data_IF_675557427088
#
_entry.id   IF_675557427088
#
_cell.length_a   1.000
_cell.length_b   1.000
_cell.length_c   1.000
_cell.angle_alpha   90.00
_cell.angle_beta   90.00
_cell.angle_gamma   90.00
#
_symmetry.space_group_name_H-M   'P 1'
#
loop_
_entity.id
_entity.type
_entity.pdbx_description
1 polymer ?
#
# COMPACT_ATOMS: atom_id res chain seq x y z
N UNK A 1 -9.95 -8.78 -21.16
CA UNK A 1 -8.78 -8.43 -20.82
C UNK A 1 -9.26 -7.95 -19.23
N UNK A 2 -8.02 -8.31 -18.58
CA UNK A 2 -8.17 -7.93 -16.73
C UNK A 2 -7.86 -6.55 -16.82
N UNK A 3 -9.29 -5.82 -16.52
CA UNK A 3 -8.86 -4.40 -16.12
C UNK A 3 -7.99 -4.42 -14.96
N UNK A 4 -6.48 -3.21 -14.75
CA UNK A 4 -5.52 -2.95 -14.29
C UNK A 4 -6.42 -2.03 -13.05
N UNK A 5 -6.82 -2.20 -12.03
CA UNK A 5 -7.28 -1.27 -10.77
C UNK A 5 -5.97 -0.39 -10.45
N UNK A 6 -6.04 0.99 -10.37
CA UNK A 6 -5.00 1.43 -10.00
C UNK A 6 -5.45 2.32 -8.31
N UNK A 7 -4.50 1.61 -7.49
CA UNK A 7 -4.84 1.51 -6.35
C UNK A 7 -3.43 2.94 -5.58
N UNK A 8 -3.79 4.07 -5.25
CA UNK A 8 -2.70 5.21 -4.25
C UNK A 8 -2.90 4.75 -3.06
N UNK A 9 -1.93 4.63 -2.46
CA UNK A 9 -1.74 4.96 -0.62
C UNK A 9 -0.76 6.48 -0.71
N UNK A 10 -0.95 6.52 0.60
CA UNK A 10 -0.85 8.28 1.07
C UNK A 10 0.18 7.70 2.63
N UNK A 11 0.90 8.06 2.42
CA UNK A 11 1.62 8.12 4.02
C UNK A 11 1.51 9.20 4.96
N UNK A 12 0.79 9.39 6.37
CA UNK A 12 1.10 10.95 6.38
C UNK A 12 1.79 10.48 8.19
N UNK A 13 2.30 11.96 8.43
CA UNK A 13 2.85 12.43 9.82
C UNK A 13 1.52 12.35 10.62
N UNK A 14 1.62 11.73 11.67
CA UNK A 14 1.14 12.99 13.25
C UNK A 14 -0.06 13.80 12.82
N UNK A 15 0.45 14.97 12.34
CA UNK A 15 0.03 16.23 11.84
C UNK A 15 -1.36 16.26 11.09
N UNK A 16 -1.23 14.92 10.12
CA UNK A 16 -2.00 14.25 8.97
C UNK A 16 -1.03 15.39 7.51
N UNK A 17 -0.01 15.68 7.66
CA UNK A 17 0.62 15.94 6.41
C UNK A 17 1.47 14.90 5.36
N UNK A 18 1.40 14.83 4.34
CA UNK A 18 1.92 13.93 2.99
C UNK A 18 3.18 13.89 3.62
N UNK A 19 3.62 12.48 3.69
CA UNK A 19 4.85 12.08 3.70
C UNK A 19 5.55 11.54 2.00
N UNK A 20 4.69 10.52 2.03
CA UNK A 20 4.66 10.19 0.67
C UNK A 20 3.48 9.54 0.15
N UNK A 21 3.50 9.45 -1.21
CA UNK A 21 2.25 9.28 -2.27
C UNK A 21 3.27 8.17 -3.41
N UNK A 22 2.34 7.34 -3.89
CA UNK A 22 2.58 5.42 -4.20
C UNK A 22 1.33 5.07 -4.89
N UNK A 23 1.53 4.60 -5.79
CA UNK A 23 0.76 3.79 -6.65
C UNK A 23 1.16 1.98 -7.00
N UNK A 24 0.65 1.02 -7.07
CA UNK A 24 0.64 -0.50 -7.63
C UNK A 24 1.52 -0.41 -8.64
N UNK A 25 2.01 -0.87 -8.83
CA UNK A 25 3.34 -1.28 -10.23
C UNK A 25 3.09 -3.05 -10.63
N UNK A 26 2.42 -3.20 -11.31
CA UNK A 26 2.30 -4.26 -11.99
C UNK A 26 3.69 -5.08 -12.53
N UNK A 27 4.73 -4.22 -12.93
CA UNK A 27 5.92 -4.21 -13.86
C UNK A 27 6.86 -4.58 -12.08
N UNK A 28 6.97 -3.66 -11.94
CA UNK A 28 8.15 -3.71 -10.44
C UNK A 28 8.10 -4.29 -9.60
N UNK A 29 8.76 -5.22 -8.87
CA UNK A 29 8.88 -6.21 -7.90
C UNK A 29 10.27 -5.57 -6.66
N UNK A 30 9.83 -5.84 -5.51
CA UNK A 30 10.75 -5.28 -4.50
C UNK A 30 11.35 -6.56 -3.33
N UNK A 31 12.39 -6.66 -3.23
CA UNK A 31 12.82 -7.48 -1.97
C UNK A 31 11.79 -7.61 -0.96
N UNK A 32 11.56 -6.38 -0.33
CA UNK A 32 10.82 -5.78 1.19
C UNK A 32 9.26 -6.58 0.39
N UNK A 33 8.81 -6.69 -0.38
CA UNK A 33 7.28 -6.87 -1.18
C UNK A 33 7.23 -8.28 -1.24
N UNK A 34 8.59 -9.23 -1.61
CA UNK A 34 8.72 -10.43 -1.62
C UNK A 34 8.67 -11.31 -0.17
N UNK A 35 9.39 -10.40 0.53
CA UNK A 35 9.68 -10.91 2.14
C UNK A 35 8.33 -11.08 2.57
N UNK A 36 7.68 -9.73 2.52
CA UNK A 36 6.40 -10.23 3.60
C UNK A 36 5.48 -10.90 2.37
N UNK A 37 5.38 -11.25 1.33
CA UNK A 37 4.78 -12.12 1.03
C UNK A 37 5.01 -13.43 1.09
N UNK A 38 5.79 -14.01 1.42
CA UNK A 38 6.55 -15.21 1.75
C UNK A 38 6.40 -15.37 3.04
N UNK A 39 6.51 -14.27 4.12
CA UNK A 39 6.30 -14.68 5.31
C UNK A 39 4.64 -14.63 5.19
N UNK A 40 3.70 -13.97 4.61
CA UNK A 40 2.46 -14.42 4.76
C UNK A 40 1.86 -16.03 4.08
N UNK A 41 2.70 -16.98 3.32
CA UNK A 41 2.17 -17.71 2.63
C UNK A 41 1.60 -17.76 0.92
N UNK A 42 2.27 -15.97 0.38
CA UNK A 42 1.90 -15.91 -0.54
C UNK A 42 2.94 -15.45 -1.88
N UNK A 43 4.18 -16.23 -1.49
CA UNK A 43 5.23 -15.81 -2.38
C UNK A 43 4.80 -15.24 -4.21
N UNK A 44 4.03 -15.70 -4.58
CA UNK A 44 3.57 -15.42 -5.78
C UNK A 44 2.97 -13.82 -6.41
N UNK A 45 3.05 -13.12 -4.88
CA UNK A 45 2.67 -11.73 -4.64
C UNK A 45 3.81 -10.63 -4.76
N UNK A 46 4.80 -10.93 -5.87
CA UNK A 46 6.25 -10.19 -5.98
C UNK A 46 5.84 -8.70 -6.77
N UNK A 47 5.00 -8.40 -6.87
CA UNK A 47 4.63 -6.92 -7.54
C UNK A 47 4.30 -6.08 -6.48
N UNK A 48 4.49 -4.68 -6.84
CA UNK A 48 4.55 -3.17 -6.04
C UNK A 48 3.68 -3.24 -5.79
N UNK A 49 3.06 -3.37 -4.41
CA UNK A 49 1.55 -2.93 -4.35
C UNK A 49 1.76 -1.17 -3.66
N UNK A 50 0.70 -0.62 -3.69
CA UNK A 50 0.98 0.67 -3.42
C UNK A 50 0.74 0.95 -1.99
N UNK A 51 1.32 0.38 -1.34
CA UNK A 51 1.34 0.60 0.17
C UNK A 51 2.65 0.32 0.64
N UNK A 52 3.35 -0.78 0.04
CA UNK A 52 4.68 -0.78 0.60
C UNK A 52 5.57 0.09 -0.56
N UNK A 53 4.97 0.24 -1.42
CA UNK A 53 5.77 1.38 -2.41
C UNK A 53 5.60 3.03 -1.65
N UNK A 54 4.59 3.49 -0.59
CA UNK A 54 4.66 4.66 -0.16
C UNK A 54 5.22 4.44 1.34
N UNK A 55 5.24 3.49 1.61
CA UNK A 55 6.29 2.96 3.21
C UNK A 55 7.84 3.17 2.63
N UNK A 56 8.20 2.15 1.52
CA UNK A 56 9.51 2.75 1.21
C UNK A 56 9.77 3.99 0.93
N UNK A 57 8.84 4.71 0.09
CA UNK A 57 9.17 5.72 -0.03
C UNK A 57 9.27 7.03 0.93
N UNK A 58 8.95 6.73 2.05
CA UNK A 58 9.00 7.43 3.28
C UNK A 58 10.38 7.41 3.79
N UNK A 59 10.62 6.54 3.20
CA UNK A 59 12.48 6.35 4.01
C UNK A 59 12.34 6.12 5.42
N UNK A 60 13.03 7.00 6.41
CA UNK A 60 13.22 7.26 7.99
C UNK A 60 12.32 7.76 7.90
N UNK A 61 11.23 8.59 7.74
CA UNK A 61 10.21 9.41 7.79
C UNK A 61 9.16 8.22 8.97
N UNK A 62 8.71 8.88 10.08
CA UNK A 62 8.06 8.34 10.81
C UNK A 62 6.50 7.80 10.54
N UNK A 63 6.11 6.94 9.74
CA UNK A 63 4.56 7.06 9.45
C UNK A 63 3.89 6.82 10.47
N UNK A 64 2.23 8.00 10.58
CA UNK A 64 1.75 7.68 11.71
C UNK A 64 0.54 6.83 11.12
N UNK A 65 0.35 7.17 9.98
CA UNK A 65 -1.29 7.28 9.43
C UNK A 65 -1.03 6.13 8.01
N UNK A 66 -1.49 5.50 7.32
CA UNK A 66 -1.79 5.20 6.32
C UNK A 66 -3.12 5.18 5.09
N UNK A 67 -3.23 5.62 4.02
CA UNK A 67 -4.73 5.89 3.29
C UNK A 67 -4.75 5.44 2.23
N UNK A 68 -5.51 4.40 1.85
CA UNK A 68 -5.32 3.34 0.51
C UNK A 68 -6.88 3.67 -0.10
N UNK A 69 -6.52 4.25 -1.23
CA UNK A 69 -7.50 4.13 -1.92
C UNK A 69 -7.93 3.92 -3.36
N UNK A 70 -8.93 3.03 -3.77
CA UNK A 70 -8.76 2.51 -5.26
C UNK A 70 -9.43 3.28 -5.78
N UNK A 71 -9.11 3.47 -7.44
CA UNK A 71 -9.85 3.99 -8.20
C UNK A 71 -10.11 3.14 -9.17
N UNK A 72 -11.53 2.73 -9.85
CA UNK A 72 -12.03 2.02 -10.95
C UNK A 72 -12.08 2.99 -12.40
N UNK A 73 -12.28 2.48 -13.29
CA UNK A 73 -12.23 2.78 -14.70
C UNK A 73 -12.95 3.98 -15.07
N UNK A 74 -13.93 4.16 -14.01
CA UNK A 74 -15.57 5.31 -13.98
C UNK A 74 -15.00 6.38 -13.20
N UNK A 75 -13.47 6.27 -12.51
CA UNK A 75 -12.95 7.70 -11.61
C UNK A 75 -13.89 7.48 -10.35
N UNK A 76 -14.36 6.19 -9.74
CA UNK A 76 -15.09 6.37 -8.36
C UNK A 76 -14.14 5.34 -7.85
N UNK A 77 -14.31 5.91 -6.04
CA UNK A 77 -13.62 4.98 -5.52
C UNK A 77 -14.33 3.66 -4.87
N UNK A 78 -13.08 2.75 -5.41
CA UNK A 78 -13.82 1.29 -4.58
C UNK A 78 -13.31 0.53 -3.17
N UNK A 79 -13.61 -0.42 -2.78
CA UNK A 79 -13.34 -0.97 -1.59
C UNK A 79 -11.22 -1.17 -1.45
N UNK A 80 -10.70 -0.90 -1.27
CA UNK A 80 -9.16 -0.48 -1.45
C UNK A 80 -8.56 -1.12 0.37
N UNK A 81 -9.68 -2.30 0.86
CA UNK A 81 -8.93 -3.45 2.13
C UNK A 81 -7.31 -3.59 1.70
N UNK A 82 -6.24 -3.13 2.13
CA UNK A 82 -4.87 -3.77 2.24
C UNK A 82 -4.95 -5.14 2.55
N UNK A 83 -4.37 -5.81 1.41
CA UNK A 83 -4.19 -7.66 1.57
C UNK A 83 -2.97 -7.95 2.61
N UNK A 84 -3.26 -9.13 3.29
CA UNK A 84 -2.20 -9.56 4.16
C UNK A 84 -0.84 -9.31 4.28
N UNK A 85 -0.54 -9.14 2.67
CA UNK A 85 1.15 -9.00 2.87
C UNK A 85 0.84 -7.48 3.16
N UNK A 86 0.65 -6.27 2.81
CA UNK A 86 0.28 -5.21 3.13
C UNK A 86 0.19 -4.57 4.60
N UNK A 87 -0.84 -5.50 5.15
CA UNK A 87 -1.10 -5.17 6.39
C UNK A 87 0.47 -5.95 7.69
N UNK A 88 0.58 -6.96 7.20
CA UNK A 88 1.95 -7.65 7.63
C UNK A 88 3.06 -6.23 7.79
N UNK A 89 3.27 -5.81 6.66
CA UNK A 89 4.32 -4.63 5.93
C UNK A 89 3.73 -3.66 7.42
N UNK A 90 2.49 -3.02 7.41
CA UNK A 90 2.16 -1.85 7.79
C UNK A 90 1.83 -2.56 9.48
N UNK A 91 2.43 -3.02 9.71
CA UNK A 91 2.41 -3.75 11.51
C UNK A 91 3.84 -3.78 11.74
N UNK A 92 4.60 -4.58 10.62
CA UNK A 92 6.35 -4.32 10.95
C UNK A 92 7.01 -3.03 11.01
N UNK A 93 6.08 -1.92 10.07
CA UNK A 93 6.67 -0.06 10.28
C UNK A 93 6.05 0.62 11.46
N UNK A 94 5.23 -0.36 12.24
CA UNK A 94 4.48 0.46 13.58
C UNK A 94 3.76 1.43 12.90
N UNK A 95 3.09 1.43 12.12
CA UNK A 95 2.00 1.88 11.39
C UNK A 95 0.78 1.87 12.30
N UNK A 96 0.20 2.89 12.98
CA UNK A 96 -0.77 3.18 14.09
C UNK A 96 -1.91 2.78 13.71
N UNK A 97 -2.05 3.75 12.00
CA UNK A 97 -3.32 3.75 11.84
C UNK A 97 -3.46 3.64 10.14
N UNK A 98 -4.40 2.83 9.93
CA UNK A 98 -5.05 2.45 8.64
C UNK A 98 -6.47 2.82 7.92
N UNK A 99 -6.25 3.88 7.19
CA UNK A 99 -7.80 3.78 6.66
C UNK A 99 -7.73 3.32 4.92
N UNK A 100 -8.69 3.47 4.72
CA UNK A 100 -9.27 2.34 3.02
C UNK A 100 -10.50 3.02 2.66
N UNK A 101 -10.62 3.31 1.37
CA UNK A 101 -11.97 3.81 0.77
C UNK A 101 -12.96 2.20 1.36
N UNK A 102 -13.77 2.58 1.63
CA UNK A 102 -15.18 1.72 1.51
C UNK A 102 -16.08 2.13 0.09
N UNK A 103 -16.43 1.15 -0.61
CA UNK A 103 -17.56 1.75 -1.69
C UNK A 103 -18.17 0.06 -2.10
#
# INVERSE_FOLDING_TARGET
MRQKHKIVAKCLDSKGRVISVATNSYKKTHPIQAHFAKMVGHPERIYLHAEIRAILRAGDKQIHTIEVSRINSQGNLALAKPCPVCMAAIKAYGIKFVKWSIT
#
